data_IF_686787990501
#
_entry.id   IF_686787990501
#
_cell.length_a   1.000
_cell.length_b   1.000
_cell.length_c   1.000
_cell.angle_alpha   90.00
_cell.angle_beta   90.00
_cell.angle_gamma   90.00
#
_symmetry.space_group_name_H-M   'P 1'
#
loop_
_entity.id
_entity.type
_entity.pdbx_description
1 polymer ?
#
# COMPACT_ATOMS: atom_id res chain seq x y z
N UNK A 1 9.23 -1.56 -13.00
CA UNK A 1 10.35 -1.42 -11.46
C UNK A 1 10.75 -2.56 -11.50
N UNK A 2 11.88 -2.49 -11.00
CA UNK A 2 13.16 -3.68 -10.70
C UNK A 2 13.16 -3.42 -9.49
N UNK A 3 13.52 -5.06 -8.88
CA UNK A 3 13.59 -5.51 -7.23
C UNK A 3 14.96 -5.46 -7.20
N UNK A 4 16.26 -5.56 -7.90
CA UNK A 4 17.66 -5.65 -8.12
C UNK A 4 17.96 -4.39 -7.13
N UNK A 5 17.46 -3.08 -7.34
CA UNK A 5 17.52 -2.03 -6.15
C UNK A 5 17.41 -1.94 -4.87
N UNK A 6 15.67 -2.54 -4.66
CA UNK A 6 15.42 -2.63 -3.48
C UNK A 6 16.33 -3.87 -2.57
N UNK A 7 16.63 -4.86 -3.84
CA UNK A 7 17.30 -5.76 -3.00
C UNK A 7 18.67 -5.51 -2.14
N UNK A 8 19.13 -4.58 -2.78
CA UNK A 8 21.07 -3.81 -2.73
C UNK A 8 20.87 -2.97 -1.43
N UNK A 9 19.14 -2.29 -1.09
CA UNK A 9 18.86 -1.50 0.13
C UNK A 9 18.32 -2.35 1.46
N UNK A 10 17.93 -3.64 1.04
CA UNK A 10 17.69 -4.71 1.89
C UNK A 10 18.80 -5.37 2.09
N UNK A 11 19.44 -5.50 1.54
CA UNK A 11 21.12 -5.98 1.72
C UNK A 11 21.60 -5.33 3.07
N UNK A 12 22.45 -4.29 2.36
CA UNK A 12 22.83 -2.63 3.21
C UNK A 12 22.14 -2.78 4.47
N UNK A 13 20.18 -3.28 4.35
CA UNK A 13 19.92 -2.66 5.49
C UNK A 13 19.96 -4.15 7.03
N UNK A 14 20.02 -5.10 6.36
CA UNK A 14 20.33 -6.56 6.94
C UNK A 14 21.81 -6.91 7.57
N UNK A 15 22.78 -5.87 6.47
CA UNK A 15 24.20 -6.01 7.17
C UNK A 15 24.55 -5.12 8.67
N UNK A 16 23.91 -4.12 8.41
CA UNK A 16 23.71 -3.03 9.63
C UNK A 16 23.19 -3.47 11.00
N UNK A 17 22.35 -4.55 10.96
CA UNK A 17 21.74 -4.70 11.80
C UNK A 17 22.21 -6.36 12.47
N UNK A 18 23.69 -6.78 11.45
CA UNK A 18 24.39 -8.66 11.73
C UNK A 18 23.23 -9.00 11.57
N UNK A 19 22.10 -9.31 10.61
CA UNK A 19 21.58 -10.42 10.37
C UNK A 19 21.86 -10.59 8.86
N UNK A 20 23.22 -10.45 8.02
CA UNK A 20 23.50 -10.66 6.99
C UNK A 20 23.50 -12.34 6.78
N UNK A 21 23.44 -13.19 7.83
CA UNK A 21 23.32 -15.17 7.49
C UNK A 21 22.11 -15.35 7.14
N UNK A 22 21.21 -14.63 7.38
CA UNK A 22 19.60 -14.54 7.10
C UNK A 22 18.90 -14.02 5.88
N UNK A 23 19.93 -12.99 5.35
CA UNK A 23 19.57 -12.37 3.93
C UNK A 23 19.15 -13.20 2.72
N UNK A 24 19.76 -14.16 2.61
CA UNK A 24 19.84 -14.97 1.09
C UNK A 24 18.13 -15.63 1.24
N UNK A 25 17.91 -16.22 2.15
CA UNK A 25 16.62 -17.00 2.94
C UNK A 25 15.21 -15.91 2.47
N UNK A 26 15.79 -14.63 3.10
CA UNK A 26 14.50 -13.82 3.31
C UNK A 26 14.00 -13.26 1.82
N UNK A 27 15.14 -12.51 1.37
CA UNK A 27 15.70 -11.95 -0.49
C UNK A 27 14.49 -13.05 -0.98
N UNK A 28 15.32 -14.40 -1.09
CA UNK A 28 14.63 -15.31 -2.18
C UNK A 28 12.90 -15.32 -2.24
N UNK A 29 12.10 -15.19 -0.29
CA UNK A 29 10.91 -14.86 -0.06
C UNK A 29 10.19 -13.38 -0.88
N UNK A 30 11.21 -12.55 -0.43
CA UNK A 30 10.63 -10.95 -0.49
C UNK A 30 10.62 -10.80 -2.39
N UNK A 31 11.53 -11.49 -2.74
CA UNK A 31 12.07 -11.29 -4.19
C UNK A 31 10.66 -11.71 -5.18
N UNK A 32 10.53 -13.18 -4.50
CA UNK A 32 8.76 -13.68 -5.11
C UNK A 32 7.94 -12.94 -5.16
N UNK A 33 7.68 -12.83 -3.84
CA UNK A 33 6.06 -11.97 -3.21
C UNK A 33 6.11 -10.28 -4.27
N UNK A 34 7.32 -9.68 -4.16
CA UNK A 34 7.60 -8.57 -4.86
C UNK A 34 7.28 -8.93 -6.10
N UNK A 35 7.71 -9.35 -6.81
CA UNK A 35 7.16 -10.18 -7.99
C UNK A 35 6.01 -9.96 -8.69
N UNK A 36 5.33 -10.82 -7.66
CA UNK A 36 3.69 -11.27 -7.82
C UNK A 36 3.06 -10.11 -7.38
N UNK A 37 3.37 -9.39 -6.48
CA UNK A 37 2.26 -7.96 -5.67
C UNK A 37 2.49 -7.23 -7.02
N UNK A 38 3.77 -6.90 -7.30
CA UNK A 38 3.83 -5.92 -8.47
C UNK A 38 3.04 -6.34 -9.43
N UNK A 39 3.18 -7.22 -10.19
CA UNK A 39 2.15 -7.69 -11.21
C UNK A 39 0.58 -7.54 -11.17
N UNK A 40 0.24 -8.07 -10.04
CA UNK A 40 -0.65 -8.14 -9.82
C UNK A 40 -1.48 -6.93 -9.73
N UNK A 41 -0.54 -5.89 -8.65
CA UNK A 41 -0.71 -4.28 -8.72
C UNK A 41 -0.87 -3.55 -10.50
N UNK A 42 -0.44 -4.09 -11.36
CA UNK A 42 -0.09 -3.50 -12.80
C UNK A 42 -1.09 -3.59 -13.21
N UNK A 43 -1.53 -5.09 -13.38
CA UNK A 43 -2.84 -5.88 -13.80
C UNK A 43 -3.90 -5.10 -13.20
N UNK A 44 -3.93 -5.21 -12.33
CA UNK A 44 -5.07 -3.92 -11.35
C UNK A 44 -5.32 -2.53 -12.21
N UNK A 45 -4.06 -1.86 -11.95
CA UNK A 45 -4.33 -0.87 -12.53
C UNK A 45 -4.24 -0.38 -14.20
N UNK A 46 -3.98 -1.17 -14.55
CA UNK A 46 -4.63 -1.28 -16.32
C UNK A 46 -5.41 -1.85 -16.41
N UNK A 47 -6.84 -1.94 -15.58
CA UNK A 47 -7.96 -2.10 -15.64
C UNK A 47 -8.41 -0.93 -14.85
N UNK A 48 -7.92 0.29 -14.58
CA UNK A 48 -8.83 1.15 -14.09
C UNK A 48 -8.01 2.72 -15.34
N UNK A 49 -9.26 3.12 -15.89
CA UNK A 49 -9.55 3.96 -17.14
C UNK A 49 -8.85 5.06 -16.21
N UNK A 50 -8.99 5.53 -15.55
CA UNK A 50 -8.69 7.34 -14.66
C UNK A 50 -8.70 6.70 -13.71
N UNK A 51 -7.93 7.26 -12.70
CA UNK A 51 -7.40 7.33 -11.32
C UNK A 51 -8.14 8.50 -10.42
N UNK A 52 -9.03 8.38 -9.93
CA UNK A 52 -10.11 9.35 -9.28
C UNK A 52 -9.66 9.31 -7.88
N UNK A 53 -9.46 8.18 -7.16
CA UNK A 53 -9.33 7.62 -5.72
C UNK A 53 -7.93 7.04 -5.70
N UNK A 54 -6.71 7.33 -4.28
CA UNK A 54 -5.40 7.24 -3.97
C UNK A 54 -5.43 7.21 -2.87
N UNK A 55 -5.66 5.57 -2.39
CA UNK A 55 -5.64 5.27 -0.60
C UNK A 55 -4.02 5.13 -0.60
N UNK A 56 -3.97 5.56 -0.07
CA UNK A 56 -2.02 5.25 0.75
C UNK A 56 -1.68 4.35 1.87
N UNK A 57 -1.52 3.21 2.06
CA UNK A 57 -1.69 2.51 3.24
C UNK A 57 -0.53 1.01 3.00
N UNK A 58 -0.79 0.24 4.09
CA UNK A 58 -0.01 -0.73 4.20
C UNK A 58 -0.94 -2.34 3.38
N UNK A 59 -1.42 -2.46 2.81
CA UNK A 59 -2.39 -3.63 2.37
C UNK A 59 -1.88 -4.71 3.06
N UNK A 60 -2.88 -5.80 3.27
CA UNK A 60 -2.92 -7.27 3.99
C UNK A 60 -1.33 -7.44 3.16
N UNK A 61 -0.19 -7.87 3.88
CA UNK A 61 1.09 -8.96 3.75
C UNK A 61 0.63 -9.94 2.92
N UNK A 62 1.53 -10.62 1.69
CA UNK A 62 1.61 -11.51 0.74
C UNK A 62 1.50 -12.77 1.45
N UNK A 63 2.60 -13.49 2.29
CA UNK A 63 2.44 -14.62 2.86
C UNK A 63 2.22 -16.01 2.22
N UNK A 64 1.94 -17.09 3.01
CA UNK A 64 1.36 -18.06 2.50
C UNK A 64 0.10 -18.12 2.18
N UNK A 65 -0.87 -17.25 2.77
CA UNK A 65 -2.42 -16.79 2.09
C UNK A 65 -2.10 -16.05 0.79
N UNK A 66 -1.34 -15.55 0.31
CA UNK A 66 -1.13 -14.63 -0.31
C UNK A 66 -2.57 -13.58 -0.71
N UNK A 67 -2.54 -12.51 0.34
CA UNK A 67 -3.97 -12.11 0.96
C UNK A 67 -4.17 -11.27 0.42
N UNK A 68 -3.25 -10.28 -0.54
CA UNK A 68 -3.01 -9.04 -1.08
C UNK A 68 -4.33 -8.37 -1.37
N UNK A 69 -4.43 -7.17 -1.20
CA UNK A 69 -5.98 -6.65 -1.78
C UNK A 69 -6.29 -7.05 -3.08
N UNK A 70 -5.56 -6.88 -4.09
CA UNK A 70 -5.78 -6.81 -5.65
C UNK A 70 -5.83 -8.69 -5.91
N UNK A 71 -5.41 -9.58 -5.09
CA UNK A 71 -5.24 -11.01 -5.47
C UNK A 71 -6.97 -11.72 -5.07
N UNK A 72 -7.60 -11.93 -6.35
CA UNK A 72 -8.72 -12.23 -6.51
C UNK A 72 -9.20 -13.49 -5.77
N UNK A 73 -7.95 -14.53 -5.60
CA UNK A 73 -8.49 -15.70 -5.27
C UNK A 73 -8.30 -15.56 -3.42
N UNK A 74 -8.59 -15.15 -2.80
CA UNK A 74 -8.88 -14.71 -1.72
C UNK A 74 -10.13 -13.98 -1.21
N UNK A 75 -10.37 -13.82 0.25
CA UNK A 75 -11.59 -13.06 0.67
C UNK A 75 -11.09 -11.89 1.18
N UNK A 76 -11.88 -10.77 1.42
CA UNK A 76 -11.53 -9.78 1.55
C UNK A 76 -11.02 -9.85 3.34
N UNK A 77 -10.58 -8.58 3.75
CA UNK A 77 -10.02 -8.57 5.39
C UNK A 77 -10.40 -7.78 5.76
N UNK A 78 -9.92 -7.73 7.03
CA UNK A 78 -10.20 -6.07 7.72
C UNK A 78 -9.80 -4.65 6.95
N UNK A 79 -9.13 -5.23 6.54
CA UNK A 79 -8.03 -3.84 6.09
C UNK A 79 -9.15 -3.28 5.29
N UNK A 80 -10.05 -3.53 4.65
CA UNK A 80 -11.12 -3.46 3.96
C UNK A 80 -12.14 -3.64 3.54
N UNK A 81 -13.43 -3.57 3.91
CA UNK A 81 -14.30 -4.63 3.90
C UNK A 81 -15.63 -4.45 2.52
N UNK A 82 -15.73 -5.21 1.92
CA UNK A 82 -16.59 -4.59 0.94
C UNK A 82 -17.82 -4.23 1.40
N UNK A 83 -18.41 -4.27 2.20
CA UNK A 83 -19.52 -3.33 2.32
C UNK A 83 -19.46 -2.20 3.18
N UNK A 84 -17.90 -1.61 3.58
CA UNK A 84 -17.70 -0.80 3.63
C UNK A 84 -17.80 0.37 2.28
N UNK A 85 -17.52 -0.34 1.32
CA UNK A 85 -17.61 0.48 -0.06
C UNK A 85 -19.28 0.23 -0.55
N UNK A 86 -19.76 -0.73 -0.53
CA UNK A 86 -21.18 -1.43 -1.24
C UNK A 86 -21.94 -0.54 -0.30
N UNK A 87 -22.46 -0.09 0.84
CA UNK A 87 -22.98 0.90 1.68
C UNK A 87 -23.14 2.38 1.31
N UNK A 88 -21.73 2.89 0.73
CA UNK A 88 -21.36 3.92 0.47
C UNK A 88 -22.07 4.36 -1.36
N UNK A 89 -22.00 3.10 -2.36
CA UNK A 89 -22.26 3.39 -3.71
C UNK A 89 -23.67 2.83 -3.62
N UNK A 90 -24.69 2.30 -2.55
CA UNK A 90 -25.77 1.26 -2.54
C UNK A 90 -25.46 0.41 -3.38
N UNK A 91 -24.49 -0.13 -3.58
CA UNK A 91 -24.13 -1.77 -4.54
C UNK A 91 -24.19 -2.76 -3.37
N UNK A 92 -24.35 -4.04 -3.90
CA UNK A 92 -24.15 -5.62 -3.10
C UNK A 92 -23.19 -5.94 -3.90
N UNK A 93 -22.08 -5.97 -3.19
CA UNK A 93 -20.56 -6.24 -3.61
C UNK A 93 -20.63 -7.80 -3.08
N UNK A 94 -20.89 -9.15 -3.80
CA UNK A 94 -20.56 -10.11 -3.57
C UNK A 94 -19.34 -10.94 -3.05
N UNK A 95 -18.22 -10.34 -3.37
CA UNK A 95 -16.70 -11.62 -3.61
C UNK A 95 -15.96 -10.09 -3.75
N UNK A 96 -14.64 -10.84 -3.69
CA UNK A 96 -13.02 -9.94 -3.53
C UNK A 96 -13.16 -9.43 -5.17
N UNK A 97 -13.12 -10.39 -5.92
CA UNK A 97 -13.41 -9.86 -7.99
C UNK A 97 -13.97 -8.92 -8.29
N UNK A 98 -15.36 -8.66 -7.43
CA UNK A 98 -16.39 -7.70 -7.96
C UNK A 98 -15.90 -6.46 -7.14
N UNK A 99 -15.34 -6.57 -5.97
CA UNK A 99 -15.12 -5.81 -4.89
C UNK A 99 -13.73 -4.90 -6.02
N UNK A 100 -13.05 -5.53 -6.06
CA UNK A 100 -11.80 -5.15 -7.34
C UNK A 100 -12.27 -4.40 -8.40
N UNK A 101 -13.28 -5.18 -9.14
CA UNK A 101 -14.32 -4.53 -10.16
C UNK A 101 -14.50 -2.93 -9.80
N UNK A 102 -15.41 -3.32 -8.82
CA UNK A 102 -16.19 -1.69 -8.50
C UNK A 102 -15.10 -0.90 -8.11
N UNK A 103 -13.67 -0.89 -7.53
CA UNK A 103 -12.44 -0.10 -7.35
C UNK A 103 -12.60 0.10 -8.51
N UNK A 104 -12.47 -0.55 -9.52
CA UNK A 104 -11.46 -0.12 -11.14
C UNK A 104 -12.46 1.05 -11.42
N UNK A 105 -13.88 0.09 -11.89
CA UNK A 105 -15.17 1.49 -12.03
C UNK A 105 -15.02 2.52 -12.01
N UNK A 106 -14.85 2.84 -10.69
CA UNK A 106 -14.79 4.23 -9.87
C UNK A 106 -13.29 4.52 -9.89
N UNK A 107 -12.48 4.00 -10.52
CA UNK A 107 -10.73 4.67 -9.97
C UNK A 107 -10.72 5.16 -9.04
N UNK A 108 -10.61 3.98 -8.46
CA UNK A 108 -10.13 3.40 -6.18
C UNK A 108 -9.09 2.76 -6.55
N UNK A 109 -7.87 3.75 -6.86
CA UNK A 109 -6.45 2.60 -6.11
C UNK A 109 -6.21 2.30 -4.74
N UNK A 110 -5.42 1.82 -4.61
CA UNK A 110 -4.49 1.20 -3.46
C UNK A 110 -3.39 1.08 -3.60
N UNK A 111 -2.26 1.75 -2.75
CA UNK A 111 -0.93 2.19 -2.90
C UNK A 111 -0.58 2.06 -1.61
N UNK A 112 0.52 0.70 -1.41
CA UNK A 112 1.52 0.00 -0.19
C UNK A 112 2.41 1.47 -0.32
N UNK A 113 2.94 1.97 0.80
CA UNK A 113 3.79 2.70 1.22
C UNK A 113 5.44 1.78 0.98
N UNK A 114 5.47 0.59 1.26
CA UNK A 114 6.92 -0.13 1.70
C UNK A 114 6.83 -1.31 0.63
N UNK A 115 8.08 -1.61 -0.08
CA UNK A 115 7.82 -2.90 -1.18
C UNK A 115 8.28 -3.99 -0.48
N UNK A 116 8.42 -4.23 0.58
CA UNK A 116 8.62 -5.62 1.24
C UNK A 116 7.21 -6.12 2.18
N UNK A 117 6.78 -7.32 1.76
CA UNK A 117 5.86 -8.12 2.72
C UNK A 117 6.53 -8.61 4.13
N UNK A 118 7.17 -7.89 4.97
CA UNK A 118 8.39 -8.46 6.26
C UNK A 118 7.18 -8.83 7.24
N UNK A 119 7.63 -10.04 7.33
CA UNK A 119 6.32 -11.07 8.56
C UNK A 119 7.08 -12.33 9.16
N UNK A 120 6.77 -12.00 10.36
CA UNK A 120 7.38 -13.03 11.36
C UNK A 120 7.50 -14.32 11.24
N UNK A 121 6.68 -14.81 10.25
CA UNK A 121 6.92 -16.07 9.70
C UNK A 121 8.27 -16.44 8.35
N UNK A 122 7.83 -15.41 8.13
CA UNK A 122 8.67 -16.08 6.24
C UNK A 122 10.38 -15.44 6.70
N UNK A 123 10.38 -14.13 6.96
CA UNK A 123 11.38 -13.40 7.27
C UNK A 123 12.06 -12.94 8.88
N UNK A 124 13.45 -12.85 8.75
CA UNK A 124 14.13 -12.34 10.26
C UNK A 124 13.67 -11.24 10.73
N UNK A 125 13.22 -10.27 9.95
CA UNK A 125 12.78 -9.09 10.38
C UNK A 125 10.95 -8.71 10.01
N UNK A 126 10.26 -7.98 10.77
CA UNK A 126 8.67 -7.35 10.40
C UNK A 126 8.48 -6.58 11.05
N UNK A 127 7.24 -6.41 10.91
CA UNK A 127 6.38 -4.56 11.21
C UNK A 127 5.60 -5.06 12.80
N UNK A 128 5.20 -6.12 13.24
CA UNK A 128 4.30 -6.30 14.31
C UNK A 128 4.92 -6.59 15.47
N UNK A 129 5.54 -7.87 15.70
CA UNK A 129 6.17 -8.07 17.30
C UNK A 129 7.43 -9.18 17.12
N UNK A 130 8.31 -9.09 18.13
CA UNK A 130 9.13 -10.00 18.20
C UNK A 130 8.46 -11.69 18.11
N UNK A 131 8.45 -12.67 17.59
CA UNK A 131 8.04 -13.55 17.26
C UNK A 131 8.93 -14.96 16.46
N UNK A 132 9.36 -16.33 17.39
CA UNK A 132 9.92 -16.94 16.31
C UNK A 132 11.24 -16.70 16.10
N UNK A 133 11.90 -16.43 16.89
CA UNK A 133 13.32 -15.38 16.21
C UNK A 133 13.18 -14.13 15.49
N UNK A 134 11.98 -13.59 14.70
CA UNK A 134 11.91 -12.81 14.08
C UNK A 134 11.85 -11.47 14.63
N UNK A 135 12.66 -10.71 14.16
CA UNK A 135 12.57 -8.93 15.04
C UNK A 135 12.19 -8.09 14.65
N UNK A 136 11.02 -7.41 15.61
CA UNK A 136 10.21 -6.14 14.77
C UNK A 136 11.32 -5.01 15.03
N UNK A 137 10.87 -4.12 13.76
CA UNK A 137 11.71 -3.40 13.50
C UNK A 137 11.19 -1.92 14.29
N UNK A 138 11.87 -0.81 14.94
CA UNK A 138 11.34 -0.08 15.39
C UNK A 138 10.54 1.01 14.50
N UNK A 139 10.37 2.03 14.96
CA UNK A 139 9.21 3.16 14.31
C UNK A 139 10.35 4.06 13.35
N UNK A 140 11.51 3.93 13.82
CA UNK A 140 12.56 4.49 13.21
C UNK A 140 13.33 3.68 11.73
N UNK A 141 13.36 2.23 12.34
CA UNK A 141 14.01 1.67 11.29
C UNK A 141 12.97 1.20 10.49
N UNK A 142 12.04 1.07 10.28
CA UNK A 142 10.65 1.01 9.50
C UNK A 142 10.86 2.27 8.67
N UNK A 143 10.95 3.53 8.98
CA UNK A 143 11.23 4.93 8.20
C UNK A 143 12.44 5.24 7.59
N UNK A 144 13.45 4.60 7.92
CA UNK A 144 14.71 4.44 7.78
C UNK A 144 14.38 3.64 6.16
N UNK A 145 13.80 2.64 6.64
CA UNK A 145 13.80 1.39 4.98
C UNK A 145 12.72 2.15 4.29
N UNK A 146 11.46 2.52 4.65
CA UNK A 146 10.62 3.37 3.32
C UNK A 146 11.09 4.13 2.89
N UNK A 147 11.96 5.13 3.44
CA UNK A 147 13.03 6.44 2.91
C UNK A 147 13.86 5.97 1.91
N UNK A 148 14.69 5.26 1.91
CA UNK A 148 15.69 4.33 1.02
C UNK A 148 14.96 3.84 -0.10
N UNK A 149 13.87 3.35 -0.01
CA UNK A 149 13.24 2.49 -1.20
C UNK A 149 12.16 3.33 -2.09
N UNK A 150 11.62 4.60 -1.51
CA UNK A 150 11.24 5.49 -1.91
C UNK A 150 11.86 5.64 -3.27
N UNK A 151 12.67 5.98 -3.65
CA UNK A 151 12.88 6.47 -5.28
C UNK A 151 12.50 4.90 -6.17
N UNK A 152 12.88 3.93 -5.80
CA UNK A 152 12.66 2.65 -6.30
C UNK A 152 11.14 1.78 -6.71
N UNK A 153 10.52 2.85 -5.52
CA UNK A 153 8.90 1.36 -5.40
C UNK A 153 8.22 2.81 -5.23
N UNK A 154 8.13 3.64 -4.62
CA UNK A 154 6.40 4.57 -4.37
C UNK A 154 6.53 5.75 -5.39
N UNK A 155 7.66 6.33 -5.61
CA UNK A 155 7.86 6.92 -6.43
C UNK A 155 7.57 6.68 -7.95
N UNK A 156 8.20 5.55 -8.01
CA UNK A 156 7.97 5.02 -9.73
C UNK A 156 6.45 4.47 -9.87
N UNK A 157 6.10 4.25 -8.71
CA UNK A 157 4.11 4.19 -8.68
C UNK A 157 3.54 5.41 -9.60
N UNK A 158 4.11 5.91 -8.30
CA UNK A 158 3.49 7.70 -8.60
C UNK A 158 3.34 8.06 -9.49
N UNK A 159 4.56 7.46 -9.99
CA UNK A 159 4.92 8.51 -11.86
C UNK A 159 4.29 7.57 -12.89
N UNK A 160 3.75 6.67 -12.86
CA UNK A 160 2.99 5.88 -13.91
C UNK A 160 1.23 6.53 -13.14
N UNK A 161 1.09 6.43 -11.99
CA UNK A 161 -0.63 7.23 -11.82
C UNK A 161 -0.52 8.57 -12.06
N UNK A 162 0.46 9.54 -12.33
CA UNK A 162 0.56 10.88 -12.78
C UNK A 162 -0.16 10.93 -14.25
N UNK A 163 0.36 9.60 -14.74
CA UNK A 163 -0.16 9.65 -16.37
C UNK A 163 -2.10 9.28 -16.42
N UNK A 164 -2.73 8.71 -15.78
CA UNK A 164 -3.99 7.98 -15.49
C UNK A 164 -4.42 8.90 -14.22
N UNK A 165 -4.10 9.84 -13.64
CA UNK A 165 -4.85 10.36 -12.46
C UNK A 165 -5.96 11.30 -13.31
N UNK A 166 -6.89 11.81 -12.38
CA UNK A 166 -7.95 12.67 -12.69
C UNK A 166 -7.35 14.60 -12.18
N UNK A 167 -7.90 15.31 -12.78
CA UNK A 167 -7.57 16.71 -12.37
C UNK A 167 -8.10 16.58 -10.88
N UNK A 168 -8.98 16.18 -10.37
CA UNK A 168 -9.54 16.40 -9.19
C UNK A 168 -9.57 14.72 -8.46
N UNK A 169 -7.98 14.20 -8.44
CA UNK A 169 -7.86 12.98 -7.39
C UNK A 169 -7.49 13.46 -6.11
N UNK A 170 -8.32 12.53 -5.35
CA UNK A 170 -8.39 12.36 -3.71
C UNK A 170 -7.17 11.83 -3.31
N UNK A 171 -6.90 11.87 -2.90
CA UNK A 171 -5.55 10.92 -1.82
C UNK A 171 -5.77 11.65 -0.32
N UNK A 172 -6.00 10.03 -0.10
CA UNK A 172 -6.27 9.64 1.46
C UNK A 172 -5.04 8.47 2.08
N UNK A 173 -4.59 8.73 3.11
CA UNK A 173 -4.04 7.51 4.39
C UNK A 173 -4.83 6.61 4.90
N UNK A 174 -4.91 5.56 4.68
CA UNK A 174 -5.71 3.86 5.13
C UNK A 174 -5.70 4.44 6.69
N UNK A 175 -4.19 4.13 7.27
CA UNK A 175 -3.98 3.93 8.67
C UNK A 175 -3.56 5.92 9.40
N UNK A 176 -3.99 6.06 10.79
CA UNK A 176 -3.39 6.77 11.17
C UNK A 176 -1.62 6.57 11.58
N UNK A 177 -1.14 5.13 11.80
CA UNK A 177 0.54 4.94 12.09
C UNK A 177 1.13 5.56 10.67
N UNK A 178 0.35 4.92 9.45
CA UNK A 178 1.02 5.55 8.50
C UNK A 178 1.23 6.76 8.22
N UNK A 179 -0.02 7.53 8.26
CA UNK A 179 0.49 8.72 8.09
C UNK A 179 0.82 9.35 8.78
N UNK A 180 1.10 9.27 10.35
CA UNK A 180 1.75 9.94 11.34
C UNK A 180 3.66 9.35 11.21
N UNK A 181 3.53 8.60 10.57
CA UNK A 181 5.16 8.17 10.19
C UNK A 181 5.83 8.34 9.24
N UNK A 182 4.83 8.63 8.23
CA UNK A 182 5.14 9.09 6.05
C UNK A 182 4.83 9.84 6.04
N UNK A 183 3.67 10.58 6.09
CA UNK A 183 3.04 11.90 6.47
C UNK A 183 4.22 12.96 4.85
N UNK A 184 5.42 13.04 5.89
CA UNK A 184 5.72 14.34 4.98
C UNK A 184 7.23 13.47 3.83
N UNK A 185 7.22 12.54 3.65
CA UNK A 185 7.94 11.64 3.05
C UNK A 185 6.71 11.32 1.55
N UNK A 186 5.67 11.23 2.53
CA UNK A 186 4.63 10.68 1.21
C UNK A 186 4.27 12.00 -0.07
N UNK A 187 4.34 12.83 0.91
CA UNK A 187 3.71 14.77 0.35
C UNK A 187 4.27 14.69 -0.28
N UNK A 188 5.81 14.49 0.12
CA UNK A 188 6.74 15.65 -0.62
C UNK A 188 6.98 14.92 -2.58
N UNK A 189 6.47 13.34 -2.57
CA UNK A 189 6.61 12.15 -3.44
C UNK A 189 5.32 12.75 -4.26
N UNK A 190 4.28 12.87 -3.74
CA UNK A 190 3.20 13.42 -4.66
C UNK A 190 3.01 14.73 -4.92
N UNK A 191 3.65 15.62 -4.71
CA UNK A 191 3.43 17.19 -4.80
C UNK A 191 4.62 17.22 -5.95
N UNK A 192 5.90 16.78 -5.45
CA UNK A 192 6.62 16.72 -6.67
C UNK A 192 6.45 16.09 -8.15
N UNK A 193 5.35 14.82 -7.62
CA UNK A 193 4.49 14.50 -9.43
C UNK A 193 3.25 14.81 -9.54
N UNK A 194 3.19 15.81 -8.58
CA UNK A 194 2.00 16.95 -9.17
C UNK A 194 0.47 16.20 -8.94
N UNK A 195 0.61 15.36 -8.36
CA UNK A 195 -0.92 14.28 -7.53
C UNK A 195 -1.63 15.02 -6.86
N UNK A 196 -0.87 15.71 -5.78
CA UNK A 196 -1.47 16.82 -5.13
C UNK A 196 -0.94 18.54 -5.10
N UNK A 197 -1.42 19.25 -4.91
CA UNK A 197 -0.97 20.87 -4.83
C UNK A 197 -0.25 20.85 -3.40
N UNK A 198 -0.70 20.30 -2.11
CA UNK A 198 -0.20 20.79 -1.15
C UNK A 198 -0.19 19.50 -0.18
N UNK A 199 0.35 19.57 1.12
CA UNK A 199 0.22 18.29 2.13
C UNK A 199 -1.41 18.31 2.72
N UNK A 200 -1.85 19.31 2.43
CA UNK A 200 -3.28 19.80 3.18
C UNK A 200 -4.05 18.99 2.32
N UNK A 201 -3.75 19.27 0.86
CA UNK A 201 -4.74 18.05 0.42
C UNK A 201 -4.96 16.60 0.22
N UNK A 202 -4.44 16.01 2.04
CA UNK A 202 -3.61 14.81 1.25
C UNK A 202 -4.76 14.26 2.70
N UNK A 203 -5.76 13.38 2.17
CA UNK A 203 -6.94 13.38 3.57
C UNK A 203 -6.56 12.21 4.35
N UNK A 204 -7.19 11.45 5.32
CA UNK A 204 -6.97 10.17 5.93
C UNK A 204 -8.24 9.80 6.11
N UNK A 205 -8.58 8.68 6.30
CA UNK A 205 -10.27 7.72 6.70
C UNK A 205 -9.99 6.71 7.79
N UNK A 206 -8.95 6.94 8.70
CA UNK A 206 -9.15 6.31 9.84
C UNK A 206 -10.17 6.37 11.09
N UNK A 207 -10.17 5.83 11.71
CA UNK A 207 -10.91 6.00 12.74
C UNK A 207 -10.20 5.08 14.34
N UNK A 208 -10.65 5.57 15.34
CA UNK A 208 -10.16 5.05 16.75
C UNK A 208 -10.58 3.46 16.85
N UNK A 209 -9.38 2.55 16.88
CA UNK A 209 -8.95 1.16 16.84
C UNK A 209 -8.89 0.85 15.28
N UNK A 210 -8.37 1.62 14.22
CA UNK A 210 -7.85 1.42 12.97
C UNK A 210 -8.32 0.71 12.00
N UNK A 211 -10.14 0.51 12.56
CA UNK A 211 -11.47 0.74 11.22
C UNK A 211 -11.16 1.93 10.04
N UNK A 212 -11.74 1.64 9.22
CA UNK A 212 -12.32 2.62 7.98
C UNK A 212 -13.52 3.74 9.06
N UNK A 213 -13.09 5.20 8.55
CA UNK A 213 -14.55 6.05 8.97
C UNK A 213 -15.27 5.97 7.44
N UNK A 214 -16.32 5.40 7.81
CA UNK A 214 -17.06 5.19 6.65
C UNK A 214 -17.77 6.67 6.38
N UNK A 215 -18.10 7.50 7.40
CA UNK A 215 -18.27 8.99 7.16
C UNK A 215 -17.59 9.63 5.50
N UNK A 216 -16.32 9.80 6.51
CA UNK A 216 -15.12 10.29 5.70
C UNK A 216 -15.05 9.52 4.35
N UNK A 217 -15.23 8.82 4.32
CA UNK A 217 -14.81 7.30 3.07
C UNK A 217 -15.95 8.45 2.03
N UNK A 218 -17.47 8.35 2.70
CA UNK A 218 -18.37 8.80 1.88
C UNK A 218 -17.93 10.00 1.45
N UNK A 219 -17.71 11.00 2.34
CA UNK A 219 -17.66 12.47 2.01
C UNK A 219 -16.78 12.72 0.34
N UNK A 220 -15.63 11.64 1.02
CA UNK A 220 -14.27 11.86 -0.19
C UNK A 220 -14.96 11.50 -1.52
N UNK A 221 -15.81 9.64 -1.46
CA UNK A 221 -16.28 9.41 -2.98
C UNK A 221 -17.51 10.25 -3.39
N UNK A 222 -18.41 10.93 -2.33
CA UNK A 222 -19.46 11.67 -3.23
C UNK A 222 -19.22 13.10 -3.65
N UNK A 223 -18.32 13.71 -3.02
CA UNK A 223 -17.66 14.79 -3.42
C UNK A 223 -17.25 14.82 -4.71
N UNK A 224 -17.34 14.36 -5.73
CA UNK A 224 -16.54 14.64 -7.28
C UNK A 224 -18.10 14.95 -8.14
N UNK A 225 -17.77 16.60 -8.45
CA UNK A 225 -18.38 17.03 -9.22
C UNK A 225 -18.31 16.19 -10.89
N UNK A 226 -20.01 15.63 -11.15
CA UNK A 226 -20.25 14.60 -12.46
C UNK A 226 -19.02 15.65 -13.61
#
# INVERSE_FOLDING_TARGET
>A
MNYSDNKKILKAFYDKRGLSAYFDQDSLYLENAFNEITSIWFDNFQQIDKVNFLMISEAPLWGKKKKYIYNPNTKNSQFFYRNDLGDILNKNILNKENFIKVCNDIGFLILDISPFPLNYKDTKINYAKNKNGSLKLTKKEYRELVQLTIPTFFEQKIKTIAEKKSTNIKTFFRYARVKNTFEDLVSKVLIDNKIVRDQQDIGAIFKKGGGIDKTKLEMIIKQQPL
#
